data_IF_475757139797
#
_entry.id   IF_475757139797
#
_cell.length_a   1.000
_cell.length_b   1.000
_cell.length_c   1.000
_cell.angle_alpha   90.00
_cell.angle_beta   90.00
_cell.angle_gamma   90.00
#
_symmetry.space_group_name_H-M   'P 1'
#
loop_
_entity.id
_entity.type
_entity.pdbx_description
1 polymer ?
#
# COMPACT_ATOMS: atom_id res chain seq x y z
N UNK A 1 -21.85 26.59 8.60
CA UNK A 1 -20.82 26.89 7.77
C UNK A 1 -20.54 27.61 6.75
N UNK A 2 -19.90 28.60 6.28
CA UNK A 2 -19.76 29.45 5.13
C UNK A 2 -19.22 28.50 3.96
N UNK A 3 -20.18 28.27 2.78
CA UNK A 3 -19.61 27.33 1.78
C UNK A 3 -18.56 27.65 1.11
N UNK A 4 -18.00 28.36 1.19
CA UNK A 4 -16.45 28.90 0.83
C UNK A 4 -15.11 28.02 1.95
N UNK A 5 -15.76 28.43 3.15
CA UNK A 5 -14.51 27.58 4.26
C UNK A 5 -14.93 26.24 3.33
N UNK A 6 -16.14 25.27 3.48
CA UNK A 6 -16.21 24.17 3.38
C UNK A 6 -15.25 23.50 2.01
N UNK A 7 -15.50 24.22 0.81
CA UNK A 7 -14.84 24.36 -0.18
C UNK A 7 -13.34 23.73 0.17
N UNK A 8 -12.72 24.54 0.80
CA UNK A 8 -11.49 24.98 1.33
C UNK A 8 -10.96 23.65 1.65
N UNK A 9 -11.74 23.10 3.13
CA UNK A 9 -11.62 21.78 3.46
C UNK A 9 -11.24 20.77 2.58
N UNK A 10 -12.50 20.86 2.11
CA UNK A 10 -12.96 19.63 1.49
C UNK A 10 -11.68 19.33 0.13
N UNK A 11 -10.99 20.66 -0.64
CA UNK A 11 -9.94 20.67 -1.20
C UNK A 11 -8.32 19.99 -0.48
N UNK A 12 -8.23 20.92 0.86
CA UNK A 12 -7.52 20.16 1.90
C UNK A 12 -7.24 18.38 2.31
N UNK A 13 -8.37 18.24 1.91
CA UNK A 13 -8.52 16.37 2.47
C UNK A 13 -7.95 16.13 1.30
N UNK A 14 -8.81 16.16 0.20
CA UNK A 14 -8.77 15.50 -1.04
C UNK A 14 -6.84 15.58 -1.29
N UNK A 15 -6.38 16.64 -1.20
CA UNK A 15 -5.10 16.65 -1.61
C UNK A 15 -3.93 16.20 -0.78
N UNK A 16 -4.47 15.91 1.06
CA UNK A 16 -3.80 15.05 1.63
C UNK A 16 -3.92 13.54 1.20
N UNK A 17 -5.05 13.40 1.31
CA UNK A 17 -5.25 11.89 0.81
C UNK A 17 -4.66 11.35 -0.71
N UNK A 18 -4.44 12.38 -1.54
CA UNK A 18 -3.68 11.79 -2.68
C UNK A 18 -2.03 11.51 -1.83
N UNK A 19 -1.88 12.55 -1.60
CA UNK A 19 0.05 13.06 -1.24
C UNK A 19 0.65 11.62 -0.43
N UNK A 20 -1.05 11.63 0.91
CA UNK A 20 -0.10 10.88 2.03
C UNK A 20 0.22 8.67 1.15
N UNK A 21 -0.58 8.62 0.27
CA UNK A 21 -0.02 7.34 -0.18
C UNK A 21 0.64 7.84 -1.54
N UNK A 22 1.01 8.67 -2.06
CA UNK A 22 1.95 8.39 -3.00
C UNK A 22 3.27 9.01 -2.70
N UNK A 23 3.60 9.51 -1.45
CA UNK A 23 4.79 9.72 -1.39
C UNK A 23 4.96 9.02 -0.74
N UNK A 24 4.55 7.84 0.32
CA UNK A 24 4.91 6.74 0.79
C UNK A 24 5.03 5.51 -0.65
N UNK A 25 4.52 5.30 -1.45
CA UNK A 25 4.50 4.60 -2.61
C UNK A 25 5.85 5.16 -3.43
N UNK A 26 6.56 5.97 -3.07
CA UNK A 26 7.45 6.55 -3.82
C UNK A 26 8.90 6.11 -3.24
N UNK A 27 8.46 6.80 -1.79
CA UNK A 27 9.63 6.32 -0.08
C UNK A 27 10.14 4.33 -0.76
N UNK A 28 8.88 3.81 -0.70
CA UNK A 28 9.06 2.30 -0.90
C UNK A 28 9.90 1.70 -1.88
N UNK A 29 9.55 2.58 -3.13
CA UNK A 29 9.76 1.83 -4.52
C UNK A 29 11.34 2.48 -4.53
N UNK A 30 11.65 3.76 -3.87
CA UNK A 30 12.61 4.00 -3.93
C UNK A 30 13.99 3.38 -3.28
N UNK A 31 13.69 2.90 -2.32
CA UNK A 31 13.82 2.01 -1.13
C UNK A 31 14.02 0.41 -2.01
N UNK A 32 13.01 0.00 -2.80
CA UNK A 32 13.21 -1.02 -3.50
C UNK A 32 14.36 -1.53 -4.95
N UNK A 33 14.13 -0.13 -5.42
CA UNK A 33 15.25 0.28 -6.38
C UNK A 33 17.30 0.04 -5.90
N UNK A 34 17.30 0.29 -4.60
CA UNK A 34 18.66 0.56 -3.92
C UNK A 34 18.70 1.90 -3.74
N UNK A 35 19.92 2.08 -2.39
CA UNK A 35 20.32 3.32 -2.33
C UNK A 35 21.71 3.62 -2.37
N UNK A 36 22.52 4.80 -2.75
CA UNK A 36 23.55 4.79 -2.84
C UNK A 36 24.06 4.77 -1.34
N UNK A 37 24.85 3.80 -1.16
CA UNK A 37 25.90 3.34 0.08
C UNK A 37 27.23 3.09 -0.52
N UNK A 38 27.83 3.77 -0.22
CA UNK A 38 29.69 3.86 0.18
C UNK A 38 30.31 3.48 1.29
N UNK A 39 31.47 3.23 1.27
CA UNK A 39 32.59 3.04 2.22
C UNK A 39 32.36 4.61 3.46
N UNK A 40 31.64 5.77 2.88
CA UNK A 40 31.74 6.73 3.57
C UNK A 40 30.11 7.12 4.36
N UNK A 41 29.38 6.42 3.97
CA UNK A 41 28.10 6.25 4.54
C UNK A 41 26.69 6.77 3.30
N UNK A 42 25.59 6.75 3.98
CA UNK A 42 24.69 6.94 2.84
C UNK A 42 24.89 8.61 2.05
N UNK A 43 25.02 8.68 1.02
CA UNK A 43 24.93 10.29 0.10
C UNK A 43 24.02 10.70 -0.55
N UNK A 44 22.73 10.35 -0.10
CA UNK A 44 21.10 10.59 -0.75
C UNK A 44 21.15 12.04 -1.27
N UNK A 45 20.98 12.06 -2.56
CA UNK A 45 20.71 13.35 -3.49
C UNK A 45 19.15 13.15 -3.37
N UNK A 46 18.44 13.93 -3.93
CA UNK A 46 16.89 14.01 -4.31
C UNK A 46 16.29 13.15 -5.67
N UNK A 47 17.37 13.25 -6.37
CA UNK A 47 16.76 12.31 -7.33
C UNK A 47 17.43 10.75 -7.60
N UNK A 48 18.20 10.26 -6.48
CA UNK A 48 18.23 9.40 -5.89
C UNK A 48 16.75 8.78 -5.51
N UNK A 49 16.38 9.33 -5.07
CA UNK A 49 14.51 9.02 -4.39
C UNK A 49 13.89 9.28 -5.20
N UNK A 50 13.70 10.06 -6.01
CA UNK A 50 12.79 10.54 -7.55
C UNK A 50 13.37 10.22 -8.82
N UNK A 51 13.11 8.68 -9.03
CA UNK A 51 13.15 8.23 -10.13
C UNK A 51 11.52 7.70 -10.49
N UNK A 52 11.79 7.46 -11.83
CA UNK A 52 11.23 6.90 -12.80
C UNK A 52 10.14 5.81 -12.03
N UNK A 53 11.14 4.65 -11.69
CA UNK A 53 10.08 3.77 -10.58
C UNK A 53 9.57 3.90 -9.47
N UNK A 54 10.26 5.10 -8.48
CA UNK A 54 9.34 5.28 -7.53
C UNK A 54 8.34 6.38 -7.75
N UNK A 55 8.42 7.07 -8.86
CA UNK A 55 6.83 7.65 -9.20
C UNK A 55 5.82 7.09 -9.76
N UNK A 56 6.39 5.68 -10.47
CA UNK A 56 5.67 4.84 -11.04
C UNK A 56 4.68 4.03 -9.61
N UNK A 57 5.69 3.90 -8.53
CA UNK A 57 5.18 3.30 -7.19
C UNK A 57 4.44 3.84 -6.81
N UNK A 58 4.64 5.38 -6.30
CA UNK A 58 3.53 6.52 -6.11
C UNK A 58 2.30 6.33 -6.44
N UNK A 59 2.10 6.31 -7.79
CA UNK A 59 0.61 6.00 -8.34
C UNK A 59 -0.07 4.86 -8.20
N UNK A 60 0.97 3.70 -8.05
CA UNK A 60 0.40 2.35 -7.95
C UNK A 60 0.00 2.15 -6.53
N UNK A 61 0.44 2.54 -5.81
CA UNK A 61 0.42 2.68 -4.34
C UNK A 61 -1.14 3.66 -4.16
N UNK A 62 -1.58 4.56 -4.50
CA UNK A 62 -2.50 5.78 -4.61
C UNK A 62 -3.62 5.09 -5.22
N UNK A 63 -3.48 4.68 -6.39
CA UNK A 63 -4.50 3.98 -7.12
C UNK A 63 -4.88 3.16 -6.84
N UNK A 64 -4.59 2.09 -5.88
CA UNK A 64 -4.80 0.72 -4.89
C UNK A 64 -5.64 1.31 -3.91
N UNK A 65 -4.97 2.44 -3.10
CA UNK A 65 -5.37 3.05 -2.26
C UNK A 65 -7.12 3.64 -2.12
N UNK A 66 -7.13 4.46 -3.28
CA UNK A 66 -8.21 5.06 -4.01
C UNK A 66 -9.00 3.80 -4.50
N UNK A 67 -8.85 2.43 -4.98
CA UNK A 67 -9.61 1.36 -5.41
C UNK A 67 -10.08 0.58 -4.15
N UNK A 68 -9.50 0.37 -3.12
CA UNK A 68 -9.92 0.15 -1.41
C UNK A 68 -11.18 1.22 -0.93
N UNK A 69 -10.83 2.61 -1.22
CA UNK A 69 -11.65 3.67 -0.80
C UNK A 69 -12.98 3.55 -1.29
N UNK A 70 -12.71 3.54 -2.89
CA UNK A 70 -13.79 3.34 -3.54
C UNK A 70 -14.94 1.86 -2.85
N UNK A 71 -14.01 1.12 -2.83
CA UNK A 71 -15.17 -0.31 -2.61
C UNK A 71 -15.45 -0.41 -1.33
N UNK A 72 -14.82 -0.07 -0.15
CA UNK A 72 -15.30 0.58 1.32
C UNK A 72 -16.47 1.24 1.33
N UNK A 73 -16.38 2.54 0.30
CA UNK A 73 -17.76 3.03 -0.01
C UNK A 73 -18.82 2.97 -0.71
N UNK A 74 -18.55 2.29 -1.05
CA UNK A 74 -19.53 1.10 -2.10
C UNK A 74 -20.19 0.10 -0.78
N UNK A 75 -19.58 -0.26 -0.03
CA UNK A 75 -19.86 -1.48 1.09
C UNK A 75 -20.57 -0.77 2.14
N UNK A 76 -20.34 0.07 2.71
CA UNK A 76 -20.74 1.35 3.77
C UNK A 76 -22.08 2.53 3.68
N UNK A 77 -22.39 2.99 2.07
CA UNK A 77 -23.08 3.41 1.43
C UNK A 77 -24.63 2.79 0.95
N UNK A 78 -25.64 3.58 0.74
CA UNK A 78 -26.68 3.39 -0.09
C UNK A 78 -27.19 4.22 -1.05
N UNK A 79 -27.68 3.74 -1.93
CA UNK A 79 -28.64 4.77 -3.51
C UNK A 79 -27.53 5.17 -4.19
N UNK A 80 -27.34 6.30 -4.56
CA UNK A 80 -26.88 7.26 -5.18
C UNK A 80 -25.20 7.20 -5.43
N UNK A 81 -24.49 7.59 -4.18
CA UNK A 81 -23.70 7.18 -3.45
C UNK A 81 -22.88 6.32 -3.76
N UNK A 82 -23.75 5.21 -3.45
CA UNK A 82 -23.21 3.82 -3.98
C UNK A 82 -22.85 3.68 -5.24
N UNK A 83 -23.66 3.65 -6.01
CA UNK A 83 -23.58 3.55 -7.46
C UNK A 83 -22.45 4.33 -8.15
N UNK A 84 -22.26 5.87 -7.42
CA UNK A 84 -21.22 6.75 -8.74
C UNK A 84 -19.65 6.05 -7.90
N UNK A 85 -19.71 5.93 -6.61
CA UNK A 85 -18.62 4.78 -5.77
C UNK A 85 -18.16 3.34 -6.88
N UNK A 86 -18.89 2.94 -7.05
CA UNK A 86 -19.18 1.91 -7.65
C UNK A 86 -18.27 1.40 -9.28
N UNK A 87 -18.79 2.76 -10.14
CA UNK A 87 -18.63 3.21 -10.79
C UNK A 87 -17.35 3.56 -10.72
N UNK A 88 -16.79 4.30 -10.13
CA UNK A 88 -15.56 4.89 -9.88
C UNK A 88 -14.42 3.84 -9.71
N UNK A 89 -14.77 2.65 -8.72
CA UNK A 89 -14.26 1.53 -8.78
C UNK A 89 -13.59 0.48 -9.66
N UNK A 90 -14.88 0.47 -11.05
CA UNK A 90 -14.63 -0.43 -12.20
C UNK A 90 -13.42 0.20 -12.84
N UNK A 91 -13.85 1.77 -13.04
CA UNK A 91 -12.26 2.51 -13.71
C UNK A 91 -10.92 2.60 -13.03
N UNK A 92 -11.13 2.95 -11.86
CA UNK A 92 -9.63 2.59 -11.23
C UNK A 92 -9.16 0.94 -10.81
N UNK A 93 -10.14 0.36 -11.14
CA UNK A 93 -9.93 -1.25 -10.97
C UNK A 93 -8.93 -1.38 -12.32
N UNK A 94 -9.14 -0.99 -13.36
CA UNK A 94 -8.75 -0.99 -14.59
C UNK A 94 -7.17 -0.09 -14.46
N UNK A 95 -7.13 0.99 -13.95
CA UNK A 95 -5.71 1.38 -13.80
C UNK A 95 -5.15 1.01 -13.09
N UNK A 96 -5.54 0.07 -11.90
CA UNK A 96 -4.60 -0.11 -11.11
C UNK A 96 -4.19 -1.66 -11.51
N UNK A 97 -4.43 -2.61 -12.07
CA UNK A 97 -4.48 -3.47 -13.28
C UNK A 97 -3.02 -2.96 -13.67
N UNK A 98 -3.62 -2.34 -14.99
CA UNK A 98 -2.35 -1.59 -15.61
C UNK A 98 -1.14 -1.18 -15.28
N UNK A 99 -1.10 -0.05 -13.87
CA UNK A 99 -0.37 0.01 -13.02
C UNK A 99 0.52 -1.17 -12.61
N UNK A 100 0.22 -2.08 -11.75
CA UNK A 100 0.51 -2.87 -10.97
C UNK A 100 1.16 -3.96 -11.90
N UNK A 101 0.83 -4.36 -12.97
CA UNK A 101 1.57 -4.98 -14.19
C UNK A 101 3.04 -3.86 -14.91
N UNK A 102 2.47 -2.86 -14.80
CA UNK A 102 3.80 -1.74 -15.22
C UNK A 102 4.98 -1.48 -14.56
N UNK A 103 4.42 -1.79 -13.05
CA UNK A 103 5.40 -1.74 -11.77
C UNK A 103 6.22 -3.02 -11.91
N UNK A 104 5.27 -4.22 -11.95
CA UNK A 104 6.29 -5.07 -11.43
C UNK A 104 6.75 -5.38 -13.05
N UNK A 105 6.67 -5.20 -14.30
CA UNK A 105 7.67 -5.11 -15.45
C UNK A 105 9.17 -4.46 -15.33
N UNK A 106 8.25 -3.10 -14.47
CA UNK A 106 9.57 -1.91 -14.70
C UNK A 106 10.75 -2.67 -13.39
N UNK A 107 9.85 -2.99 -12.46
CA UNK A 107 10.78 -3.58 -11.07
C UNK A 107 11.67 -5.08 -12.29
N UNK A 108 11.25 -5.78 -12.92
CA UNK A 108 11.96 -7.12 -13.43
C UNK A 108 13.30 -6.22 -14.13
N UNK A 109 13.59 -5.58 -14.90
CA UNK A 109 14.05 -4.99 -15.35
C UNK A 109 15.14 -3.83 -14.87
N UNK A 110 14.66 -3.35 -13.50
CA UNK A 110 15.30 -1.85 -13.19
C UNK A 110 16.20 -2.05 -11.81
N UNK A 111 16.18 -4.04 -11.40
CA UNK A 111 16.22 -4.28 -10.09
C UNK A 111 17.16 -5.67 -10.14
N UNK A 112 18.39 -5.38 -9.76
CA UNK A 112 18.78 -6.67 -9.47
C UNK A 112 18.43 -7.52 -8.29
N UNK A 113 17.55 -7.47 -7.64
CA UNK A 113 16.83 -8.15 -6.49
C UNK A 113 15.96 -9.30 -7.29
N UNK A 114 15.73 -9.62 -9.05
CA UNK A 114 15.61 -10.64 -9.43
C UNK A 114 16.72 -12.11 -9.51
N UNK A 115 17.72 -11.50 -8.94
CA UNK A 115 18.77 -12.82 -8.99
C UNK A 115 18.60 -13.52 -7.58
N UNK A 116 18.10 -12.94 -7.08
CA UNK A 116 17.95 -13.13 -5.31
C UNK A 116 16.61 -13.83 -5.23
N UNK A 117 15.49 -13.98 -6.18
CA UNK A 117 14.20 -14.78 -6.56
C UNK A 117 14.66 -15.88 -7.20
N UNK A 118 15.71 -15.89 -8.41
CA UNK A 118 16.15 -17.18 -8.96
C UNK A 118 16.48 -18.30 -7.89
N UNK A 119 16.84 -17.60 -7.25
CA UNK A 119 17.62 -18.61 -6.08
C UNK A 119 16.66 -19.28 -5.11
N UNK A 120 15.25 -18.53 -5.16
CA UNK A 120 14.49 -19.21 -4.25
C UNK A 120 12.87 -19.07 -4.80
N UNK A 121 12.14 -19.74 -5.66
CA UNK A 121 11.19 -20.37 -6.40
C UNK A 121 10.26 -20.05 -5.38
N UNK A 122 9.83 -20.18 -4.21
CA UNK A 122 8.59 -19.88 -3.70
C UNK A 122 8.95 -18.56 -3.29
N UNK A 123 9.33 -17.35 -3.08
CA UNK A 123 9.22 -15.84 -3.32
C UNK A 123 8.63 -15.31 -4.35
N UNK A 124 8.68 -16.18 -5.54
CA UNK A 124 7.88 -15.65 -6.54
C UNK A 124 6.35 -15.42 -6.21
N UNK A 125 5.90 -16.63 -5.33
CA UNK A 125 4.68 -16.99 -4.84
C UNK A 125 3.59 -15.78 -4.68
N UNK A 126 4.57 -14.44 -4.04
CA UNK A 126 4.00 -13.36 -3.46
C UNK A 126 3.90 -12.07 -4.20
N UNK A 127 4.49 -11.97 -5.59
CA UNK A 127 3.87 -10.98 -6.56
C UNK A 127 3.18 -11.27 -7.42
N UNK A 128 2.83 -13.20 -7.35
CA UNK A 128 1.79 -13.62 -8.17
C UNK A 128 0.52 -13.59 -7.52
N UNK A 129 0.74 -13.64 -6.38
CA UNK A 129 -0.51 -13.58 -5.27
C UNK A 129 -0.81 -11.99 -5.27
N UNK A 130 0.04 -11.27 -5.30
CA UNK A 130 -0.44 -9.76 -5.55
C UNK A 130 -1.60 -9.89 -7.25
N UNK A 131 -0.82 -10.44 -8.12
CA UNK A 131 -1.74 -9.89 -9.70
C UNK A 131 -2.90 -10.55 -9.73
N UNK A 132 -2.85 -12.09 -8.78
CA UNK A 132 -4.20 -13.07 -8.77
C UNK A 132 -5.25 -12.04 -8.03
N UNK A 133 -5.10 -11.71 -6.77
CA UNK A 133 -5.93 -11.06 -5.90
C UNK A 133 -6.52 -9.84 -6.68
N UNK A 134 -5.58 -9.15 -7.31
CA UNK A 134 -6.37 -7.89 -7.86
C UNK A 134 -7.08 -8.56 -9.01
N UNK A 135 -6.72 -9.13 -10.04
CA UNK A 135 -7.57 -9.75 -10.90
C UNK A 135 -8.37 -10.71 -10.49
N UNK A 136 -8.69 -11.26 -9.18
CA UNK A 136 -9.73 -11.78 -8.67
C UNK A 136 -10.68 -11.24 -7.89
N UNK A 137 -10.15 -9.71 -7.85
CA UNK A 137 -11.06 -9.17 -7.02
C UNK A 137 -12.68 -8.14 -8.47
N UNK A 138 -12.11 -8.47 -9.47
CA UNK A 138 -13.04 -8.77 -10.13
C UNK A 138 -14.46 -8.76 -10.20
N UNK A 139 -14.82 -10.12 -10.04
CA UNK A 139 -15.29 -11.26 -9.59
C UNK A 139 -16.59 -10.81 -8.66
N UNK A 140 -16.43 -10.55 -7.25
CA UNK A 140 -16.74 -10.12 -6.63
C UNK A 140 -17.48 -8.69 -6.74
N UNK A 141 -16.68 -8.02 -7.40
CA UNK A 141 -16.93 -6.81 -7.75
C UNK A 141 -18.35 -6.12 -8.96
N UNK A 142 -18.67 -7.17 -9.87
CA UNK A 142 -19.62 -7.60 -11.17
C UNK A 142 -20.55 -7.71 -10.32
N UNK A 143 -20.51 -9.34 -9.10
CA UNK A 143 -21.33 -9.51 -8.25
C UNK A 143 -21.60 -8.64 -7.24
N UNK A 144 -21.38 -7.46 -7.26
CA UNK A 144 -21.76 -6.26 -6.07
C UNK A 144 -21.52 -6.94 -5.00
N UNK A 145 -20.71 -7.57 -4.27
CA UNK A 145 -20.41 -8.40 -3.41
C UNK A 145 -18.78 -7.12 -2.97
N UNK A 146 -19.56 -6.18 -2.31
CA UNK A 146 -18.21 -5.01 -2.16
C UNK A 146 -17.24 -5.82 -0.87
N UNK A 147 -17.83 -5.97 0.23
CA UNK A 147 -17.02 -6.64 1.37
C UNK A 147 -15.72 -7.73 0.73
N UNK A 148 -16.71 -8.44 -0.24
CA UNK A 148 -14.95 -9.44 -0.69
C UNK A 148 -13.93 -8.51 -1.51
N UNK A 149 -14.38 -7.73 -2.30
CA UNK A 149 -13.78 -7.19 -3.65
C UNK A 149 -13.01 -6.00 -2.36
N UNK A 150 -13.30 -5.28 -1.58
CA UNK A 150 -12.52 -5.22 -0.11
C UNK A 150 -10.95 -5.82 0.24
N UNK A 151 -11.39 -7.23 0.45
CA UNK A 151 -10.81 -7.67 1.47
C UNK A 151 -9.97 -8.39 0.14
N UNK A 152 -10.82 -8.39 -0.64
CA UNK A 152 -9.07 -9.02 -2.27
C UNK A 152 -8.07 -7.62 -2.53
N UNK A 153 -9.26 -6.34 -2.65
CA UNK A 153 -7.61 -5.64 -3.32
C UNK A 153 -6.97 -4.88 -1.78
N UNK A 154 -7.56 -5.27 -0.26
CA UNK A 154 -6.72 -4.56 0.67
C UNK A 154 -5.53 -6.25 1.16
N UNK A 155 -5.81 -7.18 0.64
CA UNK A 155 -4.85 -8.42 0.31
C UNK A 155 -3.88 -7.78 -0.83
N UNK A 156 -4.52 -7.41 -2.06
CA UNK A 156 -3.72 -6.82 -2.81
C UNK A 156 -2.21 -5.94 -2.54
N UNK A 157 -2.86 -4.51 -2.09
CA UNK A 157 -1.78 -3.81 -1.49
C UNK A 157 -1.04 -4.89 -0.67
N UNK A 158 -0.87 -5.41 0.35
CA UNK A 158 -0.51 -6.11 1.39
C UNK A 158 0.37 -7.04 0.63
N UNK A 159 0.28 -7.97 -0.35
CA UNK A 159 0.94 -8.61 -1.31
C UNK A 159 2.23 -7.49 -1.73
N UNK A 160 1.35 -6.74 -2.61
CA UNK A 160 2.33 -5.89 -3.24
C UNK A 160 3.64 -5.06 -2.67
N UNK A 161 3.13 -4.72 -1.12
CA UNK A 161 4.05 -3.94 -0.04
C UNK A 161 4.99 -5.40 0.10
N UNK A 162 4.22 -6.68 0.84
CA UNK A 162 5.66 -7.66 0.72
C UNK A 162 6.33 -8.14 -0.15
N UNK A 163 5.94 -7.82 -1.69
CA UNK A 163 6.84 -8.18 -2.85
C UNK A 163 7.89 -7.45 -2.93
N UNK A 164 8.47 -6.30 -2.38
CA UNK A 164 9.42 -6.09 -2.28
C UNK A 164 10.41 -6.33 -1.09
N UNK A 165 9.24 -6.46 0.20
CA UNK A 165 10.72 -6.66 1.08
C UNK A 165 11.17 -8.33 0.54
N UNK A 166 10.56 -9.04 0.25
CA UNK A 166 10.54 -10.52 -0.24
C UNK A 166 11.99 -10.21 -1.45
N UNK A 167 12.07 -9.58 -2.09
CA UNK A 167 12.93 -9.36 -3.52
C UNK A 167 13.96 -8.90 -2.40
N UNK A 168 13.79 -8.17 -1.35
CA UNK A 168 15.18 -7.51 -1.19
C UNK A 168 15.55 -8.26 -0.08
N UNK A 169 15.17 -9.46 0.68
CA UNK A 169 15.80 -10.45 1.72
C UNK A 169 16.72 -11.12 1.05
N UNK A 170 18.23 -10.99 1.72
CA UNK A 170 18.28 -10.86 2.89
C UNK A 170 18.59 -9.52 3.41
N UNK A 171 19.01 -8.59 2.24
CA UNK A 171 19.01 -7.36 2.43
C UNK A 171 18.14 -6.34 3.02
N UNK A 172 18.00 -5.43 4.03
CA UNK A 172 17.19 -4.71 4.70
C UNK A 172 17.46 -3.19 3.53
N UNK A 173 18.59 -3.00 2.79
CA UNK A 173 19.05 -1.93 2.18
C UNK A 173 20.02 -2.62 1.18
N UNK A 174 19.46 -2.41 -0.16
CA UNK A 174 20.83 -2.69 -0.71
C UNK A 174 21.13 -1.54 -1.63
N UNK A 175 22.27 -1.96 -1.47
CA UNK A 175 23.42 -0.56 -2.48
C UNK A 175 23.32 -1.32 -3.46
N UNK A 176 23.35 0.38 -4.95
CA UNK A 176 23.45 0.15 -6.31
C UNK A 176 24.93 0.36 -6.50
N UNK A 177 25.53 0.70 -5.44
CA UNK A 177 27.39 1.00 -5.74
C UNK A 177 28.08 -0.08 -5.95
N UNK A 178 27.98 -0.84 -4.77
CA UNK A 178 28.62 -2.50 -4.12
C UNK A 178 27.77 -3.31 -3.56
N UNK A 179 27.17 -3.96 -4.08
CA UNK A 179 26.61 -5.15 -2.79
C UNK A 179 27.13 -5.80 -1.58
N UNK A 180 28.70 -5.38 -1.36
CA UNK A 180 29.21 -5.29 -0.02
C UNK A 180 28.87 -4.09 1.06
N UNK A 181 28.33 -3.39 0.45
CA UNK A 181 27.82 -1.71 1.47
C UNK A 181 26.42 -2.40 1.55
N UNK A 182 26.04 -3.38 1.36
CA UNK A 182 24.23 -3.60 1.42
C UNK A 182 24.30 -4.01 2.65
N UNK A 183 23.06 -3.58 3.50
CA UNK A 183 23.31 -3.63 4.83
C UNK A 183 22.10 -4.80 5.43
N UNK A 184 22.58 -5.86 5.81
CA UNK A 184 21.97 -7.19 5.74
C UNK A 184 20.87 -6.91 7.27
N UNK A 185 19.87 -7.51 7.59
CA UNK A 185 18.78 -7.97 8.63
C UNK A 185 20.06 -7.87 9.84
N UNK A 186 20.81 -8.76 9.83
CA UNK A 186 22.00 -8.93 11.03
C UNK A 186 22.90 -7.93 11.12
N UNK A 187 23.28 -7.21 9.99
CA UNK A 187 23.84 -5.76 10.53
C UNK A 187 23.18 -4.69 10.95
N UNK A 188 21.76 -4.56 10.82
CA UNK A 188 20.56 -3.17 11.00
C UNK A 188 20.55 -4.00 12.34
N UNK A 189 20.07 -4.96 13.02
CA UNK A 189 19.64 -5.49 13.82
C UNK A 189 20.21 -4.69 15.36
N UNK A 190 19.44 -3.83 16.30
CA UNK A 190 19.63 -3.66 17.15
C UNK A 190 19.62 -4.59 18.39
N UNK A 191 20.49 -4.59 19.44
CA UNK A 191 20.56 -5.12 21.03
C UNK A 191 19.81 -5.95 20.86
N UNK A 192 20.06 -7.25 21.10
CA UNK A 192 19.15 -8.63 21.48
C UNK A 192 18.29 -8.13 22.90
N UNK A 193 18.67 -7.08 23.91
CA UNK A 193 17.97 -6.75 24.94
C UNK A 193 17.04 -5.74 24.56
N UNK A 194 17.16 -4.88 23.38
CA UNK A 194 16.12 -4.03 22.89
C UNK A 194 14.97 -4.87 21.75
N UNK A 195 15.55 -5.59 21.24
CA UNK A 195 14.75 -6.64 20.39
C UNK A 195 13.46 -7.26 21.18
N UNK A 196 14.28 -7.93 22.45
CA UNK A 196 13.35 -8.58 23.49
C UNK A 196 12.18 -8.10 23.90
N UNK A 197 12.84 -6.69 24.55
CA UNK A 197 11.77 -5.78 24.78
C UNK A 197 10.80 -5.26 24.00
N UNK A 198 11.26 -4.82 22.68
CA UNK A 198 10.20 -4.54 21.53
C UNK A 198 9.05 -5.83 21.43
N UNK A 199 9.44 -6.36 21.32
CA UNK A 199 8.48 -8.01 21.21
C UNK A 199 7.46 -8.16 22.26
N UNK A 200 8.16 -8.10 23.86
CA UNK A 200 7.18 -7.42 24.70
C UNK A 200 6.17 -6.76 24.54
N UNK A 201 6.40 -5.08 24.48
CA UNK A 201 5.79 -4.01 24.21
C UNK A 201 4.84 -4.50 22.81
N UNK A 202 5.13 -4.64 21.62
CA UNK A 202 4.53 -4.88 20.54
C UNK A 202 3.25 -6.22 20.78
N UNK A 203 3.77 -7.29 21.57
CA UNK A 203 2.67 -8.50 21.98
C UNK A 203 1.76 -8.21 22.55
N UNK A 204 1.82 -7.12 24.02
CA UNK A 204 0.72 -6.53 24.75
C UNK A 204 -0.08 -5.58 23.91
N UNK A 205 0.42 -4.59 23.28
CA UNK A 205 0.03 -3.67 22.63
C UNK A 205 -0.87 -4.05 21.06
N UNK A 206 -0.20 -4.48 20.62
CA UNK A 206 -1.03 -5.06 19.23
C UNK A 206 -2.45 -5.52 19.27
N UNK A 207 -2.23 -6.54 20.19
CA UNK A 207 -4.14 -7.10 20.25
C UNK A 207 -4.39 -6.13 20.96
N UNK A 208 -4.19 -5.23 21.69
CA UNK A 208 -5.10 -4.16 22.60
C UNK A 208 -5.66 -3.72 21.34
N UNK A 209 -4.93 -3.04 20.94
CA UNK A 209 -5.33 -1.69 19.27
C UNK A 209 -6.67 -2.78 18.73
N UNK A 210 -5.52 -3.89 17.80
CA UNK A 210 -6.65 -4.93 17.15
C UNK A 210 -8.06 -5.06 17.96
N UNK A 211 -8.15 -5.31 19.02
CA UNK A 211 -9.39 -5.18 19.44
C UNK A 211 -10.23 -3.84 19.55
N UNK A 212 -9.65 -3.45 20.49
CA UNK A 212 -10.62 -1.71 20.00
C UNK A 212 -10.48 -1.48 19.13
N UNK A 213 -10.52 -1.34 17.66
CA UNK A 213 -10.76 -1.33 16.52
C UNK A 213 -11.67 -2.43 16.01
N UNK A 214 -11.54 -3.55 16.12
CA UNK A 214 -12.74 -4.61 15.85
C UNK A 214 -13.71 -3.91 16.71
N UNK A 215 -13.74 -3.65 17.66
CA UNK A 215 -14.92 -2.89 18.43
C UNK A 215 -15.92 -1.66 17.89
N UNK A 216 -14.98 -0.85 17.13
CA UNK A 216 -15.22 0.22 16.65
C UNK A 216 -15.58 -0.29 16.03
N UNK A 217 -15.21 -1.38 14.69
CA UNK A 217 -16.06 -1.29 13.07
C UNK A 217 -17.20 -2.20 13.38
N UNK A 218 -17.41 -2.81 14.65
CA UNK A 218 -18.42 -3.32 15.45
C UNK A 218 -19.41 -2.36 16.00
N UNK A 219 -19.36 -1.37 16.58
CA UNK A 219 -20.16 -0.54 17.15
C UNK A 219 -20.75 0.83 15.62
N UNK A 220 -19.72 0.77 14.43
CA UNK A 220 -20.23 1.23 13.77
C UNK A 220 -20.42 0.44 12.41
N UNK A 221 -21.01 -0.88 12.32
CA UNK A 221 -21.50 -1.64 11.38
C UNK A 221 -22.86 -1.17 10.43
N UNK A 222 -23.50 -0.16 11.26
CA UNK A 222 -24.64 -0.09 9.99
C UNK A 222 -24.37 1.11 9.15
N UNK A 223 -24.72 1.07 7.61
CA UNK A 223 -24.94 1.70 6.46
C UNK A 223 -25.39 2.78 6.70
N UNK A 224 -24.34 4.03 5.76
CA UNK A 224 -25.06 5.14 6.23
C UNK A 224 -26.34 5.63 5.05
N UNK A 225 -27.39 5.85 5.16
CA UNK A 225 -27.99 6.48 4.29
C UNK A 225 -28.23 8.23 4.35
N UNK A 226 -28.37 8.79 3.19
CA UNK A 226 -29.37 10.37 3.06
C UNK A 226 -29.87 10.48 4.20
N UNK A 227 -30.66 10.06 4.39
CA UNK A 227 -31.97 10.52 5.77
C UNK A 227 -30.81 10.73 6.90
N UNK A 228 -30.48 9.54 7.41
CA UNK A 228 -29.40 9.27 8.55
C UNK A 228 -28.45 10.67 8.35
N UNK A 229 -28.09 10.99 7.15
CA UNK A 229 -26.88 11.75 7.25
C UNK A 229 -27.44 13.57 7.63
N UNK A 230 -28.71 13.71 6.94
CA UNK A 230 -29.37 14.77 7.31
C UNK A 230 -29.27 14.88 8.85
N UNK A 231 -30.15 14.53 9.65
CA UNK A 231 -29.92 14.59 10.68
C UNK A 231 -28.96 14.92 12.17
N UNK A 232 -27.42 14.86 11.19
CA UNK A 232 -26.63 15.75 11.72
C UNK A 232 -25.92 17.55 10.96
N UNK A 233 -27.28 17.42 10.26
CA UNK A 233 -26.31 18.74 9.74
C UNK A 233 -27.38 19.92 10.32
#
# INVERSE_FOLDING_TARGET
LSPSWKKKWIWILCISSFFIPFLFGVAFSAIFSGLPIDEKGMHLSFFDVINGYSILGGFTYTVLTLLSGCLWTSYKTLGKIQEKAALVAKIVWGAAVLLVFAYFIVFINFTTLFDSLENAPLLWSVPALCVLALLLTIFPLRKKKWLMSFVLASFAIFTLFASGFTGMYPDMLPSYIDPQYSLTLYDAAGSQLNLTVMLWVAGLILPLVITYKIWIYWLLKDKITEKNAQDYQ
#
